data_IF_525543987751
#
_entry.id   IF_525543987751
#
_cell.length_a   1.000
_cell.length_b   1.000
_cell.length_c   1.000
_cell.angle_alpha   90.00
_cell.angle_beta   90.00
_cell.angle_gamma   90.00
#
_symmetry.space_group_name_H-M   'P 1'
#
loop_
_entity.id
_entity.type
_entity.pdbx_description
1 polymer ?
#
# COMPACT_ATOMS: atom_id res chain seq x y z
N UNK A 1 17.78 41.01 -16.10
CA UNK A 1 19.24 40.65 -15.91
C UNK A 1 19.94 39.49 -15.80
N UNK A 2 20.21 39.36 -17.07
CA UNK A 2 20.27 37.51 -17.50
C UNK A 2 21.85 37.07 -16.98
N UNK A 3 21.71 36.15 -15.88
CA UNK A 3 22.66 35.91 -15.12
C UNK A 3 23.28 35.50 -16.19
N UNK A 4 24.78 35.65 -16.22
CA UNK A 4 25.69 35.28 -17.45
C UNK A 4 26.34 34.41 -16.62
N UNK A 5 26.47 32.68 -16.18
CA UNK A 5 27.26 31.75 -15.41
C UNK A 5 28.55 31.64 -16.50
N UNK A 6 29.42 31.75 -15.79
CA UNK A 6 31.09 31.53 -16.40
C UNK A 6 31.16 29.81 -16.62
N UNK A 7 31.91 29.52 -17.60
CA UNK A 7 32.37 27.68 -17.34
C UNK A 7 33.25 27.43 -16.48
N UNK A 8 32.67 26.74 -15.64
CA UNK A 8 33.44 26.39 -14.59
C UNK A 8 32.44 25.88 -13.42
N UNK A 9 31.54 25.34 -12.86
CA UNK A 9 30.87 24.47 -11.95
C UNK A 9 30.65 25.31 -10.78
N UNK A 10 30.12 26.12 -10.83
CA UNK A 10 29.56 27.08 -9.46
C UNK A 10 28.12 26.29 -8.88
N UNK A 11 28.33 25.60 -8.70
CA UNK A 11 26.67 24.81 -7.98
C UNK A 11 26.51 25.51 -7.17
N UNK A 12 25.19 26.27 -6.78
CA UNK A 12 24.59 26.93 -5.59
C UNK A 12 24.59 26.03 -4.57
N UNK A 13 24.69 26.41 -3.12
CA UNK A 13 24.66 25.19 -2.62
C UNK A 13 23.24 24.70 -2.02
N UNK A 14 22.29 25.23 -2.85
CA UNK A 14 21.11 25.14 -2.62
C UNK A 14 20.74 23.95 -3.44
N UNK A 15 21.49 23.63 -4.76
CA UNK A 15 21.30 22.81 -5.53
C UNK A 15 21.46 21.00 -4.84
N UNK A 16 22.68 20.78 -4.42
CA UNK A 16 22.50 19.85 -3.65
C UNK A 16 21.74 19.53 -2.69
N UNK A 17 21.02 20.52 -1.43
CA UNK A 17 20.08 20.54 -0.64
C UNK A 17 19.28 20.10 -1.47
N UNK A 18 18.72 20.88 -2.47
CA UNK A 18 17.59 20.31 -3.35
C UNK A 18 17.27 19.12 -4.12
N UNK A 19 18.33 18.40 -4.43
CA UNK A 19 18.74 17.20 -4.65
C UNK A 19 18.89 15.94 -3.21
N UNK A 20 19.11 16.49 -2.08
CA UNK A 20 19.04 15.43 -1.32
C UNK A 20 18.14 15.40 -0.56
N UNK A 21 16.95 16.90 -0.36
CA UNK A 21 15.87 17.20 0.34
C UNK A 21 14.91 16.02 -0.76
N UNK A 22 15.04 16.12 -2.57
CA UNK A 22 13.59 15.22 -3.11
C UNK A 22 14.24 14.20 -3.10
N UNK A 23 15.90 13.60 -2.36
CA UNK A 23 16.05 12.03 -2.73
C UNK A 23 15.54 11.72 -1.41
N UNK A 24 15.73 12.30 -0.25
CA UNK A 24 14.95 12.20 0.75
C UNK A 24 13.71 11.33 1.10
N UNK A 25 12.75 12.71 0.06
CA UNK A 25 11.04 12.42 -0.39
C UNK A 25 10.67 11.21 -0.80
N UNK A 26 11.87 10.88 -1.71
CA UNK A 26 11.43 9.85 -2.80
C UNK A 26 11.28 8.59 -2.05
N UNK A 27 12.79 8.19 -1.41
CA UNK A 27 13.24 7.28 -0.17
C UNK A 27 12.04 6.91 0.18
N UNK A 28 11.42 7.51 1.17
CA UNK A 28 10.04 7.67 2.28
C UNK A 28 9.04 7.36 1.71
N UNK A 29 8.79 7.75 0.39
CA UNK A 29 7.42 7.70 -0.39
C UNK A 29 7.63 5.97 -1.16
N UNK A 30 8.59 5.35 -1.35
CA UNK A 30 9.21 4.27 -1.17
C UNK A 30 8.78 3.38 -0.37
N UNK A 31 9.34 3.50 0.83
CA UNK A 31 9.10 2.87 2.03
C UNK A 31 7.72 2.61 1.97
N UNK A 32 6.83 3.92 1.97
CA UNK A 32 5.42 3.49 2.41
C UNK A 32 4.59 2.56 1.53
N UNK A 33 4.89 2.89 0.14
CA UNK A 33 4.66 2.05 -1.06
C UNK A 33 4.75 0.72 -0.35
N UNK A 34 5.76 0.11 -0.45
CA UNK A 34 6.11 -1.14 0.14
C UNK A 34 5.29 -1.98 1.25
N UNK A 35 5.43 -1.12 2.57
CA UNK A 35 4.36 -1.71 3.54
C UNK A 35 2.46 -1.62 3.03
N UNK A 36 2.62 -0.88 2.51
CA UNK A 36 1.24 -0.75 1.52
C UNK A 36 1.15 -2.27 0.96
N UNK A 37 1.98 -2.19 -0.15
CA UNK A 37 1.68 -3.59 -0.76
C UNK A 37 2.38 -4.99 -0.25
N UNK A 38 2.66 -5.13 0.94
CA UNK A 38 3.01 -5.98 1.90
C UNK A 38 1.81 -6.54 2.20
N UNK A 39 0.65 -4.84 3.05
CA UNK A 39 -0.50 -5.30 3.81
C UNK A 39 -1.54 -5.96 2.75
N UNK A 40 -1.29 -5.50 1.13
CA UNK A 40 -2.17 -6.18 0.12
C UNK A 40 -1.76 -7.44 0.31
N UNK A 41 -0.91 -8.00 -0.22
CA UNK A 41 -0.25 -9.08 0.35
C UNK A 41 -0.82 -10.24 0.69
N UNK A 42 -0.95 -9.42 2.24
CA UNK A 42 -1.16 -10.10 3.28
C UNK A 42 -2.78 -10.47 3.18
N UNK A 43 -3.15 -9.32 3.09
CA UNK A 43 -4.59 -9.51 3.00
C UNK A 43 -5.39 -10.55 1.87
N UNK A 44 -4.87 -10.41 0.63
CA UNK A 44 -4.98 -11.16 -0.74
C UNK A 44 -4.48 -12.67 -0.05
N UNK A 45 -3.35 -13.39 0.76
CA UNK A 45 -3.62 -14.11 1.19
C UNK A 45 -4.12 -14.60 2.02
N UNK A 46 -4.90 -14.34 2.92
CA UNK A 46 -5.94 -14.21 3.83
C UNK A 46 -7.20 -14.64 3.01
N UNK A 47 -7.74 -14.09 1.96
CA UNK A 47 -8.53 -14.15 1.31
C UNK A 47 -8.68 -15.20 0.47
N UNK A 48 -7.53 -15.50 0.00
CA UNK A 48 -6.84 -17.02 -0.65
C UNK A 48 -7.55 -18.36 0.38
N UNK A 49 -7.17 -17.89 1.54
CA UNK A 49 -7.40 -19.31 2.40
C UNK A 49 -8.97 -19.47 2.65
N UNK A 50 -9.35 -18.41 2.28
CA UNK A 50 -11.46 -18.33 2.97
C UNK A 50 -11.61 -18.90 1.23
N UNK A 51 -11.46 -18.82 0.24
CA UNK A 51 -11.34 -18.96 -1.16
C UNK A 51 -11.36 -20.48 -1.08
N UNK A 52 -9.95 -21.39 -0.24
CA UNK A 52 -9.36 -22.89 -0.21
C UNK A 52 -11.04 -23.89 0.12
N UNK A 53 -11.91 -22.94 1.21
CA UNK A 53 -12.70 -23.61 1.99
C UNK A 53 -14.10 -23.76 1.05
N UNK A 54 -13.99 -23.31 -0.28
CA UNK A 54 -15.06 -23.50 -0.93
C UNK A 54 -15.25 -24.98 -1.49
N UNK A 55 -14.04 -25.66 -1.98
CA UNK A 55 -13.90 -27.02 -2.50
C UNK A 55 -14.64 -27.73 -1.56
N UNK A 56 -15.02 -27.55 -0.07
CA UNK A 56 -14.77 -28.75 0.46
C UNK A 56 -16.54 -28.39 0.96
N UNK A 57 -17.36 -27.27 0.53
CA UNK A 57 -19.13 -26.76 0.25
C UNK A 57 -19.39 -28.19 -0.84
N UNK A 58 -20.10 -28.57 -0.33
CA UNK A 58 -20.87 -29.90 -0.61
C UNK A 58 -22.39 -29.33 -1.19
N UNK A 59 -22.78 -28.81 0.04
CA UNK A 59 -24.18 -28.70 0.27
C UNK A 59 -24.17 -27.05 -0.42
N UNK A 60 -26.05 -26.70 -0.27
CA UNK A 60 -26.36 -25.35 -0.47
C UNK A 60 -26.36 -24.59 0.88
N UNK A 61 -26.73 -25.54 2.14
CA UNK A 61 -26.82 -24.86 3.04
C UNK A 61 -25.28 -24.51 3.28
N UNK A 62 -24.13 -25.38 3.72
CA UNK A 62 -23.07 -25.35 3.87
C UNK A 62 -22.21 -23.36 2.94
N UNK A 63 -22.73 -23.92 1.62
CA UNK A 63 -22.79 -22.80 0.74
C UNK A 63 -22.94 -21.44 1.17
N UNK A 64 -24.23 -21.32 1.83
CA UNK A 64 -25.37 -19.98 2.23
C UNK A 64 -24.11 -19.70 3.52
N UNK A 65 -23.55 -20.58 4.66
CA UNK A 65 -22.82 -20.20 5.84
C UNK A 65 -21.55 -19.86 5.19
N UNK A 66 -21.12 -20.33 4.28
CA UNK A 66 -19.61 -20.21 4.11
C UNK A 66 -19.86 -18.20 2.76
N UNK A 67 -20.91 -18.20 2.31
CA UNK A 67 -21.08 -17.09 1.60
C UNK A 67 -20.95 -15.80 3.01
N UNK A 68 -21.92 -15.92 4.02
CA UNK A 68 -22.37 -15.20 4.94
C UNK A 68 -21.12 -15.26 6.18
N UNK A 69 -20.38 -16.15 6.35
CA UNK A 69 -18.87 -15.95 6.91
C UNK A 69 -17.66 -15.12 5.79
N UNK A 70 -17.59 -15.52 4.74
CA UNK A 70 -16.50 -14.65 4.00
C UNK A 70 -17.01 -13.28 4.19
N UNK A 71 -18.53 -13.03 4.05
CA UNK A 71 -18.80 -11.62 3.77
C UNK A 71 -19.08 -10.99 5.29
N UNK A 72 -18.97 -11.40 6.19
CA UNK A 72 -18.96 -10.99 8.02
C UNK A 72 -17.24 -10.52 8.00
N UNK A 73 -16.37 -11.45 7.33
CA UNK A 73 -14.56 -11.33 7.10
C UNK A 73 -14.89 -10.07 6.52
N UNK A 74 -15.12 -9.96 5.45
CA UNK A 74 -14.73 -8.79 4.44
C UNK A 74 -15.20 -7.57 5.00
N UNK A 75 -16.24 -7.84 5.97
CA UNK A 75 -16.86 -6.17 6.32
C UNK A 75 -16.24 -5.89 7.52
N UNK A 76 -15.36 -6.65 8.47
CA UNK A 76 -14.44 -6.31 9.11
C UNK A 76 -13.12 -6.04 8.98
N UNK A 77 -12.42 -6.28 7.35
CA UNK A 77 -11.56 -6.29 7.22
C UNK A 77 -12.05 -4.25 6.78
N UNK A 78 -12.80 -4.66 6.19
CA UNK A 78 -13.04 -3.44 5.21
C UNK A 78 -13.37 -2.13 6.77
N UNK A 79 -13.74 -2.62 7.51
CA UNK A 79 -13.64 -1.36 8.90
C UNK A 79 -12.56 -0.97 9.38
N UNK A 80 -11.80 -1.99 9.36
CA UNK A 80 -10.51 -2.00 10.15
C UNK A 80 -9.17 -1.18 8.78
N UNK A 81 -9.59 -0.94 7.90
CA UNK A 81 -9.14 -0.40 7.16
C UNK A 81 -9.31 1.13 6.99
N UNK A 82 -10.54 1.46 7.02
CA UNK A 82 -11.21 2.74 7.30
C UNK A 82 -10.94 3.46 8.76
N UNK A 83 -10.25 2.29 9.27
CA UNK A 83 -9.84 2.71 10.94
C UNK A 83 -8.55 3.48 10.48
N UNK A 84 -7.70 2.98 9.64
CA UNK A 84 -6.35 3.00 9.68
C UNK A 84 -6.13 4.16 8.81
N UNK A 85 -7.11 4.46 8.01
CA UNK A 85 -7.30 5.90 7.27
C UNK A 85 -6.99 6.70 7.80
N UNK A 86 -7.90 7.19 9.04
CA UNK A 86 -8.29 8.15 9.90
C UNK A 86 -6.96 8.68 10.70
N UNK A 87 -6.38 7.27 11.31
CA UNK A 87 -5.21 7.40 12.34
C UNK A 87 -4.38 8.28 11.11
#
# INVERSE_FOLDING_TARGET
MRSHYPEGWSVWPAEPLLVAASAAIGWIQIKKFNELASAYSLTAHEIGIIQTRISDVTTESEFSEFVNESERAFSREHTQWVARQND
#
